data_IF_038151339522
#
_entry.id   IF_038151339522
#
_cell.length_a   1.000
_cell.length_b   1.000
_cell.length_c   1.000
_cell.angle_alpha   90.00
_cell.angle_beta   90.00
_cell.angle_gamma   90.00
#
_symmetry.space_group_name_H-M   'P 1'
#
loop_
_entity.id
_entity.type
_entity.pdbx_description
1 polymer ?
#
# COMPACT_ATOMS: atom_id res chain seq x y z
N UNK A 1 -36.76 63.59 40.40
CA UNK A 1 -37.92 63.07 41.01
C UNK A 1 -38.02 61.34 40.15
N UNK A 2 -37.54 60.37 41.29
CA UNK A 2 -37.67 58.58 40.69
C UNK A 2 -36.83 58.30 39.53
N UNK A 3 -35.78 57.36 39.45
CA UNK A 3 -35.33 56.07 40.44
C UNK A 3 -36.61 55.19 40.14
N UNK A 4 -36.25 53.79 39.94
CA UNK A 4 -37.19 52.85 39.97
C UNK A 4 -36.46 52.24 38.46
N UNK A 5 -35.58 50.61 38.20
CA UNK A 5 -34.98 49.85 39.31
C UNK A 5 -34.82 48.50 38.54
N UNK A 6 -33.44 47.79 38.49
CA UNK A 6 -33.10 46.63 38.68
C UNK A 6 -33.00 45.17 37.52
N UNK A 7 -32.65 44.83 37.67
CA UNK A 7 -33.15 43.08 37.42
C UNK A 7 -31.70 42.49 36.33
N UNK A 8 -30.75 42.37 36.78
CA UNK A 8 -29.92 41.56 35.77
C UNK A 8 -30.07 40.02 36.80
N UNK A 9 -30.21 38.97 35.83
CA UNK A 9 -29.17 37.82 35.92
C UNK A 9 -28.87 36.92 35.03
N UNK A 10 -27.81 36.81 34.81
CA UNK A 10 -26.93 35.94 33.86
C UNK A 10 -27.44 34.69 33.15
N UNK A 11 -27.00 34.69 32.06
CA UNK A 11 -26.53 32.86 31.79
C UNK A 11 -25.47 33.10 30.80
N UNK A 12 -24.27 32.52 31.57
CA UNK A 12 -22.83 32.16 31.34
C UNK A 12 -23.51 30.62 30.48
N UNK A 13 -23.12 31.15 28.65
CA UNK A 13 -22.93 30.43 27.98
C UNK A 13 -21.68 29.95 27.78
N UNK A 14 -21.08 28.91 27.93
CA UNK A 14 -20.09 28.23 27.79
C UNK A 14 -19.52 27.93 26.96
N UNK A 15 -18.72 28.60 26.21
CA UNK A 15 -18.15 28.29 24.80
C UNK A 15 -17.27 27.57 24.85
N UNK A 16 -18.48 26.24 24.49
CA UNK A 16 -18.00 24.55 24.42
C UNK A 16 -16.53 24.49 23.34
N UNK A 17 -15.29 23.68 24.47
CA UNK A 17 -14.05 23.59 23.34
C UNK A 17 -14.28 22.77 22.51
N UNK A 18 -14.37 23.27 21.24
CA UNK A 18 -14.44 22.47 19.86
C UNK A 18 -13.26 21.58 19.73
N UNK A 19 -13.04 20.72 19.99
CA UNK A 19 -12.35 19.73 20.58
C UNK A 19 -11.26 20.14 18.66
N UNK A 20 -10.20 20.29 18.53
CA UNK A 20 -9.22 20.05 17.82
C UNK A 20 -9.59 18.97 16.96
N UNK A 21 -9.59 19.26 15.56
CA UNK A 21 -9.38 18.15 14.38
C UNK A 21 -7.75 18.31 14.21
N UNK A 22 -7.40 17.30 14.56
CA UNK A 22 -5.90 17.04 14.71
C UNK A 22 -5.35 16.75 13.17
N UNK A 23 -5.39 18.07 12.35
CA UNK A 23 -4.94 17.84 11.43
C UNK A 23 -3.52 16.69 11.28
N UNK A 24 -3.85 15.34 10.83
CA UNK A 24 -3.17 14.34 10.99
C UNK A 24 -2.41 14.82 9.86
N UNK A 25 -1.21 15.67 9.84
CA UNK A 25 -0.55 16.03 9.12
C UNK A 25 0.48 14.60 8.19
N UNK A 26 -0.22 13.89 7.13
CA UNK A 26 0.60 13.38 6.80
C UNK A 26 2.07 13.37 5.91
N UNK A 27 2.79 14.54 6.55
CA UNK A 27 3.96 14.85 6.20
C UNK A 27 4.99 13.46 6.47
N UNK A 28 4.72 11.94 6.77
CA UNK A 28 5.91 11.03 6.08
C UNK A 28 6.08 11.32 5.02
N UNK A 29 7.08 11.91 4.56
CA UNK A 29 7.94 11.71 3.38
C UNK A 29 8.33 10.20 3.32
N UNK A 30 7.46 9.90 1.91
CA UNK A 30 7.69 9.02 1.19
C UNK A 30 9.26 8.86 1.41
N UNK A 31 9.74 8.06 2.47
CA UNK A 31 11.13 6.86 2.60
C UNK A 31 10.49 6.19 1.68
N UNK A 32 10.87 6.16 0.17
CA UNK A 32 11.07 5.02 -0.70
C UNK A 32 11.71 3.72 -0.29
N UNK A 33 12.26 3.71 1.03
CA UNK A 33 13.78 3.10 1.01
C UNK A 33 12.93 1.60 2.10
N UNK A 34 11.77 1.89 2.66
CA UNK A 34 11.10 0.99 3.70
C UNK A 34 9.91 0.20 2.30
N UNK A 35 10.02 -1.30 2.21
CA UNK A 35 9.04 -2.02 1.82
C UNK A 35 7.44 -1.89 2.21
N UNK A 36 6.45 -1.31 1.09
CA UNK A 36 4.76 -1.70 1.89
C UNK A 36 4.44 -2.13 2.93
N UNK A 37 4.17 -1.76 3.85
CA UNK A 37 3.78 -2.76 4.88
C UNK A 37 5.20 -3.74 5.67
N UNK A 38 5.98 -2.68 6.24
CA UNK A 38 7.24 -3.19 7.15
C UNK A 38 6.10 -2.38 8.81
N UNK A 39 5.72 -3.44 9.42
CA UNK A 39 5.19 -3.14 10.82
C UNK A 39 5.33 -3.63 11.68
N UNK A 40 6.42 -3.06 12.93
CA UNK A 40 7.26 -3.54 13.78
C UNK A 40 6.57 -2.60 14.68
N UNK A 41 5.99 -3.94 16.05
CA UNK A 41 5.53 -3.23 17.39
C UNK A 41 6.17 -3.83 17.86
N UNK A 42 6.73 -3.84 18.22
CA UNK A 42 7.68 -4.93 19.33
C UNK A 42 9.31 -5.29 19.22
N UNK A 43 10.39 -5.11 20.54
CA UNK A 43 11.54 -4.70 20.22
C UNK A 43 12.39 -6.12 19.69
N UNK A 44 11.82 -7.13 19.55
CA UNK A 44 12.40 -8.38 18.85
C UNK A 44 12.38 -8.23 17.32
N UNK A 45 11.21 -7.69 16.98
CA UNK A 45 10.86 -7.21 15.76
C UNK A 45 12.22 -6.89 14.63
N UNK A 46 12.46 -5.31 15.12
CA UNK A 46 13.58 -4.58 14.97
C UNK A 46 14.73 -6.16 14.10
N UNK A 47 15.42 -6.90 15.13
CA UNK A 47 16.01 -8.03 15.03
C UNK A 47 16.06 -9.07 14.25
N UNK A 48 14.61 -9.58 13.75
CA UNK A 48 13.83 -10.47 13.36
C UNK A 48 13.85 -9.94 11.67
N UNK A 49 13.32 -8.67 11.58
CA UNK A 49 13.43 -7.47 10.43
C UNK A 49 15.03 -7.89 9.71
N UNK A 50 16.11 -7.14 10.27
CA UNK A 50 17.68 -7.81 10.07
C UNK A 50 17.99 -9.00 9.60
N UNK A 51 17.65 -10.37 10.53
CA UNK A 51 17.58 -11.39 9.80
C UNK A 51 17.06 -11.55 8.61
N UNK A 52 15.76 -11.08 8.32
CA UNK A 52 15.50 -11.72 7.51
C UNK A 52 16.01 -10.65 5.88
N UNK A 53 16.27 -9.60 6.30
CA UNK A 53 16.58 -9.10 5.13
C UNK A 53 17.95 -9.74 5.08
N UNK A 54 19.03 -10.17 5.69
CA UNK A 54 20.52 -10.57 5.80
C UNK A 54 20.41 -11.73 5.13
N UNK A 55 19.53 -12.49 5.14
CA UNK A 55 19.45 -13.75 4.23
C UNK A 55 18.68 -13.56 3.42
N UNK A 56 17.56 -12.51 2.49
CA UNK A 56 17.89 -12.28 1.30
C UNK A 56 18.97 -11.87 0.62
N UNK A 57 19.79 -11.24 1.39
CA UNK A 57 21.37 -10.37 0.63
C UNK A 57 22.43 -11.22 0.73
N UNK A 58 22.57 -12.61 1.10
CA UNK A 58 23.79 -13.31 1.46
C UNK A 58 23.64 -14.18 0.87
N UNK A 59 22.29 -15.01 0.67
CA UNK A 59 21.85 -16.12 0.18
C UNK A 59 21.62 -16.45 -1.28
N UNK A 60 22.70 -16.87 -2.64
CA UNK A 60 22.37 -16.95 -3.63
C UNK A 60 20.84 -17.81 -3.99
N UNK A 61 20.48 -18.35 -3.13
CA UNK A 61 19.14 -19.12 -2.80
C UNK A 61 18.03 -17.97 -2.88
N UNK A 62 18.21 -17.18 -2.91
CA UNK A 62 17.14 -15.79 -2.59
C UNK A 62 17.35 -14.55 -3.63
N UNK A 63 18.16 -14.19 -4.50
CA UNK A 63 18.89 -13.05 -5.03
C UNK A 63 17.48 -13.16 -5.68
N UNK A 64 16.90 -13.62 -6.53
CA UNK A 64 15.01 -13.12 -6.85
C UNK A 64 14.22 -12.87 -5.91
N UNK A 65 14.08 -12.99 -4.79
CA UNK A 65 13.43 -12.39 -3.57
C UNK A 65 13.38 -11.26 -2.99
N UNK A 66 12.43 -10.73 -2.77
CA UNK A 66 12.37 -9.00 -1.82
C UNK A 66 11.32 -9.41 -0.24
N UNK A 67 11.71 -8.80 0.15
CA UNK A 67 10.54 -8.50 1.30
C UNK A 67 9.28 -8.04 0.68
N UNK A 68 8.27 -8.28 0.34
CA UNK A 68 6.93 -7.47 0.21
C UNK A 68 6.37 -7.13 1.35
N UNK A 69 6.43 -7.41 2.28
CA UNK A 69 5.84 -6.56 3.66
C UNK A 69 6.53 -7.43 4.47
N UNK A 70 6.70 -6.92 6.00
CA UNK A 70 6.79 -7.35 7.19
C UNK A 70 6.46 -7.04 8.18
N UNK A 71 5.60 -8.05 9.04
CA UNK A 71 4.54 -7.22 10.19
C UNK A 71 4.79 -8.42 11.39
N UNK A 72 5.03 -7.30 12.43
CA UNK A 72 5.00 -8.39 13.87
C UNK A 72 3.67 -7.75 14.58
N UNK A 73 2.91 -9.11 15.24
CA UNK A 73 1.52 -8.81 15.17
C UNK A 73 1.21 -9.43 17.17
N UNK A 74 0.25 -8.88 17.90
CA UNK A 74 -0.15 -9.82 18.60
C UNK A 74 1.29 -10.89 19.59
N UNK A 75 2.28 -9.63 19.98
CA UNK A 75 3.36 -10.02 20.78
C UNK A 75 4.02 -11.56 20.09
N UNK A 76 3.65 -12.20 19.50
CA UNK A 76 3.82 -13.85 19.00
C UNK A 76 3.44 -14.20 17.88
N UNK A 77 3.21 -13.57 16.77
CA UNK A 77 3.17 -13.63 15.43
C UNK A 77 3.96 -13.08 14.40
N UNK A 78 4.54 -14.12 13.27
CA UNK A 78 5.69 -12.48 12.42
C UNK A 78 5.29 -13.04 11.41
N UNK A 79 4.60 -12.01 10.54
CA UNK A 79 4.44 -12.40 9.07
C UNK A 79 5.38 -11.53 8.15
N UNK A 80 5.50 -12.48 7.30
CA UNK A 80 6.52 -12.14 6.07
C UNK A 80 5.83 -12.51 4.79
N UNK A 81 5.60 -11.16 3.74
CA UNK A 81 5.19 -11.72 2.68
C UNK A 81 6.54 -11.55 1.37
N UNK A 82 7.01 -12.47 0.42
CA UNK A 82 7.95 -12.24 -0.01
C UNK A 82 7.55 -12.45 -1.88
N UNK A 83 8.44 -11.06 -2.37
CA UNK A 83 8.12 -11.10 -3.25
C UNK A 83 9.30 -11.39 -4.50
N UNK A 84 8.55 -11.98 -5.39
CA UNK A 84 9.01 -12.58 -6.86
C UNK A 84 9.70 -11.90 -8.04
N UNK A 85 10.91 -10.79 -8.03
CA UNK A 85 11.22 -9.75 -8.65
C UNK A 85 11.07 -10.38 -10.19
N UNK A 86 11.38 -11.39 -10.80
CA UNK A 86 11.20 -12.03 -12.26
C UNK A 86 9.78 -12.23 -12.19
N UNK A 87 9.56 -12.44 -11.52
CA UNK A 87 7.58 -13.36 -11.82
C UNK A 87 6.62 -11.92 -12.13
N UNK A 88 6.06 -12.46 -13.18
CA UNK A 88 5.11 -11.42 -13.35
C UNK A 88 4.16 -10.61 -12.44
N UNK A 89 3.86 -11.26 -11.11
CA UNK A 89 2.95 -10.75 -10.50
C UNK A 89 3.88 -10.96 -8.80
N UNK A 90 4.64 -11.22 -9.54
CA UNK A 90 5.61 -11.13 -7.72
C UNK A 90 5.93 -12.10 -6.87
N UNK A 91 5.21 -13.37 -7.84
CA UNK A 91 4.57 -14.50 -6.51
C UNK A 91 6.05 -15.63 -6.83
N UNK A 92 6.02 -15.91 -5.49
CA UNK A 92 7.50 -16.81 -5.40
C UNK A 92 6.86 -18.47 -5.08
N UNK A 93 7.41 -19.31 -5.98
CA UNK A 93 7.09 -20.70 -5.52
C UNK A 93 6.46 -20.99 -4.09
N UNK A 94 6.32 -22.63 -4.11
CA UNK A 94 5.87 -23.09 -2.48
C UNK A 94 6.95 -23.46 -1.93
N UNK A 95 8.41 -23.91 -2.67
CA UNK A 95 9.35 -24.63 -2.53
C UNK A 95 10.46 -23.14 -1.97
N UNK A 96 10.17 -22.17 -2.72
CA UNK A 96 11.19 -21.03 -2.18
C UNK A 96 10.36 -20.22 -0.86
N UNK A 97 8.95 -20.15 -0.98
CA UNK A 97 8.85 -20.08 0.78
C UNK A 97 8.86 -20.63 1.52
N UNK A 98 8.71 -22.21 1.42
CA UNK A 98 9.21 -23.15 2.59
C UNK A 98 10.37 -22.85 2.47
N UNK A 99 11.63 -23.14 1.92
CA UNK A 99 12.95 -22.60 1.60
C UNK A 99 13.39 -21.25 3.23
N UNK A 100 12.85 -20.34 2.70
CA UNK A 100 12.91 -19.20 3.24
C UNK A 100 12.17 -19.02 4.60
N UNK A 101 11.35 -19.79 4.69
CA UNK A 101 10.37 -19.67 6.22
C UNK A 101 11.24 -20.59 7.15
N UNK A 102 12.15 -21.78 6.59
CA UNK A 102 12.74 -22.98 7.06
C UNK A 102 14.37 -21.91 7.56
N UNK A 103 15.03 -21.44 6.79
CA UNK A 103 16.20 -20.50 7.42
C UNK A 103 15.90 -19.38 7.55
N UNK A 104 14.92 -18.89 7.69
CA UNK A 104 14.58 -17.56 8.84
C UNK A 104 13.95 -18.13 10.48
N UNK A 105 13.28 -19.14 10.31
CA UNK A 105 13.50 -19.89 11.84
C UNK A 105 14.76 -19.93 12.62
N UNK A 106 15.80 -20.81 11.75
CA UNK A 106 17.30 -20.81 12.13
C UNK A 106 17.98 -19.22 12.50
N UNK A 107 17.65 -18.74 11.78
CA UNK A 107 18.12 -16.93 11.41
C UNK A 107 17.73 -16.16 13.50
N UNK A 108 16.55 -16.59 13.11
CA UNK A 108 15.43 -16.10 14.25
C UNK A 108 16.07 -16.46 15.55
N UNK A 109 16.19 -18.22 15.79
CA UNK A 109 17.13 -18.86 17.10
C UNK A 109 17.98 -18.34 17.57
N UNK A 110 19.03 -17.74 16.62
CA UNK A 110 20.59 -17.28 16.92
C UNK A 110 20.26 -15.50 17.47
N UNK A 111 19.51 -14.66 16.91
CA UNK A 111 19.49 -13.28 17.15
C UNK A 111 18.59 -13.10 18.29
N UNK A 112 17.06 -13.56 18.43
CA UNK A 112 16.17 -13.71 19.27
C UNK A 112 16.08 -14.49 20.70
N UNK A 113 17.56 -15.72 20.85
CA UNK A 113 17.12 -16.96 21.48
C UNK A 113 15.59 -17.64 21.61
N UNK A 114 15.17 -17.71 22.92
CA UNK A 114 13.84 -18.62 23.04
C UNK A 114 13.04 -17.65 22.48
N UNK A 115 12.99 -16.35 22.38
CA UNK A 115 11.76 -15.75 21.66
C UNK A 115 11.36 -16.14 20.01
N UNK A 116 12.11 -16.69 19.85
CA UNK A 116 12.05 -17.08 18.26
C UNK A 116 10.95 -18.60 18.37
N UNK A 117 11.31 -19.60 19.88
CA UNK A 117 10.60 -21.19 20.01
C UNK A 117 9.27 -20.60 20.16
N UNK A 118 9.00 -19.16 20.67
CA UNK A 118 7.70 -18.90 21.02
C UNK A 118 6.75 -17.82 19.55
N UNK A 119 7.63 -18.27 18.76
CA UNK A 119 6.95 -17.03 17.20
C UNK A 119 6.13 -17.93 16.25
N UNK A 120 4.73 -18.18 15.58
CA UNK A 120 4.23 -18.07 15.48
C UNK A 120 4.52 -17.66 13.74
N UNK A 121 5.29 -18.23 12.65
CA UNK A 121 5.84 -17.45 11.75
C UNK A 121 5.23 -17.62 10.16
N UNK A 122 4.53 -16.73 10.03
CA UNK A 122 3.79 -17.12 8.27
C UNK A 122 4.59 -16.42 7.63
N UNK A 123 4.68 -17.32 6.56
CA UNK A 123 5.91 -16.75 5.31
C UNK A 123 4.81 -17.29 4.19
N UNK A 124 4.53 -16.02 3.53
CA UNK A 124 3.26 -16.48 2.03
C UNK A 124 3.71 -15.19 0.89
N UNK A 125 3.25 -15.12 -0.40
CA UNK A 125 2.92 -14.37 -1.31
C UNK A 125 2.39 -13.16 -1.22
N UNK A 126 2.47 -11.82 -1.78
CA UNK A 126 1.50 -11.31 -1.47
C UNK A 126 0.54 -11.83 -1.86
N UNK A 127 -0.55 -11.21 -1.66
CA UNK A 127 -2.06 -11.57 -2.15
C UNK A 127 -2.65 -11.06 -3.41
N UNK A 128 -3.62 -11.51 -4.13
CA UNK A 128 -4.25 -10.82 -5.13
C UNK A 128 -4.86 -9.55 -5.31
N UNK A 129 -4.63 -8.43 -4.12
CA UNK A 129 -4.97 -7.39 -4.11
C UNK A 129 -3.53 -7.07 -3.64
N UNK A 130 -2.45 -6.52 -4.61
CA UNK A 130 -1.27 -5.79 -4.00
C UNK A 130 -1.23 -4.48 -4.22
N UNK A 131 -0.66 -3.78 -3.32
CA UNK A 131 -0.44 -2.31 -3.18
C UNK A 131 0.92 -2.19 -4.14
N UNK A 132 0.92 -1.19 -4.81
CA UNK A 132 2.04 -1.15 -5.90
C UNK A 132 3.19 0.06 -5.34
N UNK A 133 4.24 0.07 -4.94
CA UNK A 133 5.22 0.84 -4.70
C UNK A 133 5.33 1.69 -6.27
N UNK A 134 4.88 3.12 -5.90
CA UNK A 134 5.41 4.64 -6.67
C UNK A 134 6.70 5.19 -6.31
N UNK A 135 7.37 5.33 -7.70
CA UNK A 135 6.92 5.19 -8.84
C UNK A 135 7.77 3.42 -9.09
N UNK A 136 8.58 3.36 -7.95
CA UNK A 136 9.42 1.76 -8.30
C UNK A 136 8.84 0.47 -8.91
N UNK A 137 7.52 0.37 -8.46
CA UNK A 137 6.91 -1.22 -9.12
C UNK A 137 6.28 -0.86 -10.30
N UNK A 138 6.37 0.25 -10.54
CA UNK A 138 5.03 0.71 -11.81
C UNK A 138 5.54 0.37 -13.01
N UNK A 139 6.51 0.14 -13.51
CA UNK A 139 7.07 -0.08 -14.84
C UNK A 139 7.16 -1.50 -14.98
N UNK A 140 7.02 -2.58 -13.55
CA UNK A 140 7.53 -4.26 -13.77
C UNK A 140 5.79 -4.40 -13.21
N UNK A 141 4.75 -3.49 -12.94
CA UNK A 141 3.83 -3.77 -13.31
C UNK A 141 2.46 -3.21 -14.46
N UNK A 142 3.03 -2.82 -15.70
CA UNK A 142 2.35 -2.22 -16.51
C UNK A 142 2.12 -3.23 -17.28
N UNK A 143 1.84 -4.48 -17.47
CA UNK A 143 1.00 -5.19 -18.05
C UNK A 143 -0.31 -5.60 -17.25
N UNK A 144 -0.45 -5.01 -16.18
CA UNK A 144 -1.77 -5.70 -15.36
C UNK A 144 -2.54 -4.01 -15.46
N UNK A 145 -4.06 -4.14 -15.18
CA UNK A 145 -4.65 -3.06 -14.53
C UNK A 145 -4.34 -3.14 -13.46
N UNK A 146 -4.77 -1.88 -13.00
CA UNK A 146 -4.36 -1.31 -11.68
C UNK A 146 -5.57 -0.48 -11.17
N UNK A 147 -5.90 -0.08 -9.95
CA UNK A 147 -6.81 0.64 -9.29
C UNK A 147 -6.06 1.93 -9.14
N UNK A 148 -6.32 2.81 -9.45
CA UNK A 148 -5.34 4.38 -9.24
C UNK A 148 -6.40 5.08 -8.99
N UNK A 149 -5.89 5.72 -7.41
CA UNK A 149 -6.67 6.73 -6.80
C UNK A 149 -5.71 7.96 -6.65
N UNK A 150 -6.09 9.13 -6.71
CA UNK A 150 -5.42 10.15 -7.04
C UNK A 150 -6.32 11.82 -7.13
N UNK A 151 -5.67 12.54 -6.37
CA UNK A 151 -6.10 14.18 -6.76
C UNK A 151 -5.96 14.46 -7.93
N UNK A 152 -7.37 14.79 -8.44
CA UNK A 152 -7.65 15.83 -9.55
C UNK A 152 -8.14 17.20 -9.41
N UNK A 153 -7.58 18.34 -9.05
CA UNK A 153 -7.89 19.28 -8.46
C UNK A 153 -8.13 19.22 -6.72
N UNK A 154 -9.56 19.69 -6.91
CA UNK A 154 -9.98 19.33 -5.60
C UNK A 154 -10.36 18.24 -4.96
N UNK A 155 -10.71 17.12 -5.86
CA UNK A 155 -11.62 15.95 -6.44
C UNK A 155 -10.62 14.73 -5.66
N UNK A 156 -10.88 13.84 -4.86
CA UNK A 156 -10.51 12.31 -5.35
C UNK A 156 -11.40 11.70 -6.15
N UNK A 157 -10.40 11.19 -7.38
CA UNK A 157 -10.70 10.05 -8.21
C UNK A 157 -10.23 8.47 -8.35
N UNK A 158 -10.64 7.80 -8.71
CA UNK A 158 -10.29 6.95 -9.00
C UNK A 158 -11.28 5.86 -10.17
N UNK A 159 -9.89 5.30 -11.04
CA UNK A 159 -10.07 4.67 -12.49
C UNK A 159 -9.34 3.67 -12.41
N UNK A 160 -10.00 2.00 -12.97
CA UNK A 160 -8.68 1.29 -13.33
C UNK A 160 -7.90 1.43 -14.52
N UNK A 161 -7.08 1.63 -14.50
CA UNK A 161 -5.84 1.90 -15.22
C UNK A 161 -4.59 0.83 -15.85
N UNK A 162 -3.96 1.07 -17.05
CA UNK A 162 -2.83 -0.08 -17.64
C UNK A 162 -1.94 1.18 -17.03
N UNK A 163 -0.80 1.33 -16.98
CA UNK A 163 0.32 2.22 -16.71
C UNK A 163 1.21 2.31 -18.14
N UNK A 164 1.40 3.20 -18.31
CA UNK A 164 2.30 3.45 -19.55
C UNK A 164 3.54 3.79 -19.68
N UNK A 165 4.08 5.15 -19.01
CA UNK A 165 5.18 5.16 -18.47
C UNK A 165 5.44 6.59 -17.68
N UNK A 166 6.48 6.69 -16.78
CA UNK A 166 6.86 7.66 -16.16
C UNK A 166 7.38 8.71 -17.01
N UNK A 167 7.23 9.97 -17.01
CA UNK A 167 8.39 11.22 -17.34
C UNK A 167 9.44 11.67 -16.28
N UNK A 168 10.37 11.03 -16.32
CA UNK A 168 11.06 11.18 -14.98
C UNK A 168 11.91 12.55 -14.71
N UNK A 169 11.38 13.86 -15.77
CA UNK A 169 11.82 15.01 -15.70
C UNK A 169 10.44 15.79 -14.96
N UNK A 170 8.86 15.73 -15.50
CA UNK A 170 8.55 16.12 -15.11
C UNK A 170 7.71 15.78 -13.53
N UNK A 171 8.23 14.28 -13.52
CA UNK A 171 7.41 13.38 -12.60
C UNK A 171 6.04 13.38 -12.46
N UNK A 172 5.59 12.91 -13.63
CA UNK A 172 4.19 13.03 -14.38
C UNK A 172 3.98 11.45 -14.48
N UNK A 173 3.03 10.64 -14.37
CA UNK A 173 2.74 9.76 -14.79
C UNK A 173 1.59 9.22 -16.16
N UNK A 174 1.97 8.58 -16.96
CA UNK A 174 1.04 8.39 -18.16
C UNK A 174 0.08 7.06 -17.95
N UNK A 175 -1.19 7.30 -17.93
CA UNK A 175 -2.09 5.86 -18.13
C UNK A 175 -3.35 5.89 -19.00
N UNK A 176 -4.10 5.38 -19.26
CA UNK A 176 -4.96 5.01 -20.12
C UNK A 176 -6.12 3.76 -19.24
N UNK A 177 -7.40 4.20 -19.44
CA UNK A 177 -8.21 3.43 -18.71
C UNK A 177 -8.20 1.82 -19.77
N UNK A 178 -8.32 1.14 -18.55
CA UNK A 178 -8.14 -0.38 -18.49
C UNK A 178 -9.35 -1.29 -19.09
N UNK A 179 -9.51 -1.89 -20.31
CA UNK A 179 -11.05 -2.50 -20.88
C UNK A 179 -11.32 -4.04 -20.22
N UNK A 180 -12.01 -3.55 -18.65
CA UNK A 180 -11.79 -4.48 -17.19
C UNK A 180 -13.67 -4.33 -17.13
N UNK A 181 -14.44 -5.24 -16.86
CA UNK A 181 -15.47 -4.97 -16.36
C UNK A 181 -15.88 -3.82 -15.64
N UNK A 182 -14.73 -3.45 -14.41
CA UNK A 182 -15.19 -1.80 -13.93
C UNK A 182 -15.38 -0.66 -14.86
N UNK A 183 -14.85 -0.98 -15.85
CA UNK A 183 -14.70 0.49 -16.88
C UNK A 183 -15.62 0.33 -18.33
N UNK A 184 -16.28 -0.94 -18.23
CA UNK A 184 -17.39 -1.32 -19.28
C UNK A 184 -18.29 -0.61 -19.23
N UNK A 185 -18.95 -0.43 -19.98
CA UNK A 185 -20.83 0.48 -20.16
C UNK A 185 -21.85 -0.79 -20.61
N UNK A 186 -22.89 -0.92 -20.07
CA UNK A 186 -23.91 -1.85 -20.39
C UNK A 186 -24.69 -1.20 -20.79
N UNK A 187 -25.42 -1.44 -22.08
CA UNK A 187 -26.21 -1.86 -23.15
C UNK A 187 -27.69 -1.73 -22.30
N UNK A 188 -28.60 -1.14 -23.33
CA UNK A 188 -29.73 -1.46 -23.03
C UNK A 188 -30.11 -2.51 -22.47
N UNK A 189 -30.09 -3.53 -22.37
CA UNK A 189 -29.79 -5.31 -23.03
C UNK A 189 -29.59 -5.51 -21.29
N UNK A 190 -28.47 -5.08 -20.36
CA UNK A 190 -27.76 -5.39 -19.68
C UNK A 190 -26.47 -6.02 -19.89
N UNK A 191 -25.91 -5.81 -21.13
CA UNK A 191 -24.83 -6.97 -21.40
C UNK A 191 -23.56 -5.63 -21.40
N UNK A 192 -22.93 -6.14 -21.12
CA UNK A 192 -20.86 -5.62 -21.09
C UNK A 192 -20.75 -5.41 -22.51
N UNK A 193 -20.51 -4.26 -22.76
CA UNK A 193 -19.58 -3.41 -23.47
C UNK A 193 -18.36 -3.13 -23.92
N UNK A 194 -17.01 -3.39 -24.49
CA UNK A 194 -16.41 -2.87 -24.58
C UNK A 194 -16.12 -1.51 -24.51
N UNK A 195 -14.65 -0.63 -23.41
CA UNK A 195 -15.32 0.71 -23.66
C UNK A 195 -14.77 1.57 -24.88
N UNK A 196 -15.16 2.24 -25.22
CA UNK A 196 -15.34 2.91 -26.44
C UNK A 196 -13.89 3.35 -26.85
N UNK A 197 -13.59 3.55 -28.24
CA UNK A 197 -12.34 3.77 -28.92
C UNK A 197 -12.00 4.75 -28.07
N UNK A 198 -12.26 6.36 -28.18
CA UNK A 198 -12.41 7.53 -27.70
C UNK A 198 -11.69 7.29 -26.19
N UNK A 199 -12.43 6.41 -25.32
CA UNK A 199 -12.40 6.27 -23.86
C UNK A 199 -11.07 5.70 -23.57
N UNK A 200 -10.73 4.30 -24.24
CA UNK A 200 -9.42 3.91 -24.53
C UNK A 200 -8.28 4.57 -25.02
N UNK A 201 -8.62 5.39 -26.02
CA UNK A 201 -7.69 6.45 -26.12
C UNK A 201 -7.08 7.59 -25.79
N UNK A 202 -8.09 7.97 -24.58
CA UNK A 202 -7.53 8.90 -23.50
C UNK A 202 -6.50 8.84 -22.71
N UNK A 203 -5.62 9.73 -22.76
CA UNK A 203 -4.78 9.58 -21.71
C UNK A 203 -5.09 10.29 -20.60
N UNK A 204 -4.69 10.18 -19.49
CA UNK A 204 -4.42 10.35 -17.57
C UNK A 204 -3.29 11.00 -17.05
N UNK A 205 -2.80 12.06 -17.12
CA UNK A 205 -1.72 12.87 -16.91
C UNK A 205 -1.44 12.89 -15.58
N UNK A 206 -0.64 12.04 -14.55
CA UNK A 206 -0.79 12.63 -13.07
C UNK A 206 0.66 12.50 -12.64
N UNK A 207 0.40 13.61 -12.04
CA UNK A 207 1.43 13.81 -11.23
C UNK A 207 2.08 13.07 -9.82
N UNK A 208 3.80 12.41 -9.55
CA UNK A 208 3.65 11.92 -8.90
C UNK A 208 2.88 11.58 -7.38
N UNK A 209 2.98 13.25 -7.11
CA UNK A 209 2.68 13.99 -6.06
C UNK A 209 0.94 13.84 -5.88
N UNK A 210 0.33 13.67 -7.05
CA UNK A 210 -1.22 13.74 -6.84
C UNK A 210 -1.76 12.21 -7.08
N UNK A 211 -0.41 11.28 -7.11
CA UNK A 211 -0.81 10.08 -6.63
C UNK A 211 -1.44 9.08 -5.08
N UNK A 212 -2.37 8.86 -4.95
CA UNK A 212 -2.71 9.06 -3.24
C UNK A 212 -2.07 7.29 -3.33
N UNK A 213 -3.09 6.44 -4.26
CA UNK A 213 -2.78 4.87 -3.95
C UNK A 213 -2.49 3.98 -5.87
N UNK A 214 -2.15 2.81 -5.54
CA UNK A 214 -2.19 2.29 -6.57
C UNK A 214 -2.29 0.89 -5.92
N UNK A 215 -3.24 0.13 -6.43
CA UNK A 215 -3.64 -1.32 -5.86
C UNK A 215 -3.64 -1.91 -7.76
N UNK A 216 -2.77 -3.23 -7.38
CA UNK A 216 -3.12 -4.23 -8.95
C UNK A 216 -5.03 -4.82 -8.88
N UNK A 217 -5.34 -4.43 -9.80
CA UNK A 217 -6.61 -4.27 -10.44
C UNK A 217 -6.82 -6.06 -10.54
N UNK A 218 -7.75 -6.67 -10.27
CA UNK A 218 -8.19 -8.66 -10.27
C UNK A 218 -9.63 -8.48 -11.00
N UNK A 219 -9.86 -8.52 -12.11
CA UNK A 219 -11.13 -8.30 -12.82
C UNK A 219 -11.98 -9.97 -12.47
N UNK A 220 -12.72 -10.08 -11.82
CA UNK A 220 -13.94 -11.12 -10.93
C UNK A 220 -15.28 -11.39 -11.68
#
# INVERSE_FOLDING_TARGET
RAALGNGDPGISAEVENGEGLEDFESDELFDSTVAPGVNIEYPWGEPAFECAEKLLKMSSEFDDLNIYSFTTRNRARLEVALDKLSHPRGSPTLDEVSLFARRLRVALEEAIGDKANSLEIEVSTPGAEREIRIPADLERFSDFPMLVRYHNSTREEQHVMMFHRLDETTKTTHWKLADVRANRWLDKRGKSMPIRRRDREREFLISLNDLIRVNMHIDV
#
